data_IF_988855472266
#
_entry.id   IF_988855472266
#
_cell.length_a   1.000
_cell.length_b   1.000
_cell.length_c   1.000
_cell.angle_alpha   90.00
_cell.angle_beta   90.00
_cell.angle_gamma   90.00
#
_symmetry.space_group_name_H-M   'P 1'
#
loop_
_entity.id
_entity.type
_entity.pdbx_description
1 polymer ?
#
# COMPACT_ATOMS: atom_id res chain seq x y z
N UNK A 1 11.60 -60.02 -36.24
CA UNK A 1 11.51 -58.38 -37.29
C UNK A 1 10.06 -57.91 -36.55
N UNK A 2 9.14 -58.30 -36.05
CA UNK A 2 7.88 -57.86 -35.36
C UNK A 2 8.04 -57.22 -34.20
N UNK A 3 9.25 -57.22 -33.53
CA UNK A 3 9.59 -56.41 -32.40
C UNK A 3 10.32 -54.99 -32.78
N UNK A 4 11.04 -55.09 -33.46
CA UNK A 4 11.94 -54.13 -33.96
C UNK A 4 10.68 -52.34 -34.10
N UNK A 5 9.69 -52.85 -35.28
CA UNK A 5 9.04 -52.45 -35.46
C UNK A 5 7.52 -51.34 -34.84
N UNK A 6 7.64 -52.74 -33.83
CA UNK A 6 6.99 -52.25 -32.75
C UNK A 6 7.68 -50.37 -31.65
N UNK A 7 9.04 -50.65 -31.35
CA UNK A 7 9.80 -50.00 -30.80
C UNK A 7 9.95 -48.24 -31.23
N UNK A 8 10.24 -48.50 -33.07
CA UNK A 8 10.25 -47.64 -34.06
C UNK A 8 9.36 -46.91 -33.91
N UNK A 9 7.75 -47.40 -34.12
CA UNK A 9 6.74 -47.14 -34.16
C UNK A 9 6.40 -45.92 -32.72
N UNK A 10 6.50 -46.58 -31.63
CA UNK A 10 6.33 -45.76 -30.33
C UNK A 10 7.59 -44.71 -29.76
N UNK A 11 8.59 -45.09 -30.65
CA UNK A 11 9.43 -44.05 -30.39
C UNK A 11 9.07 -42.65 -31.01
N UNK A 12 8.71 -42.94 -32.89
CA UNK A 12 7.95 -42.04 -33.64
C UNK A 12 6.14 -41.45 -32.66
N UNK A 13 6.17 -42.00 -32.27
CA UNK A 13 4.31 -41.63 -31.67
C UNK A 13 5.21 -40.55 -30.33
N UNK A 14 6.10 -41.01 -29.55
CA UNK A 14 6.92 -40.13 -28.50
C UNK A 14 7.36 -39.10 -28.96
N UNK A 15 8.37 -39.10 -30.22
CA UNK A 15 8.65 -37.72 -30.68
C UNK A 15 7.86 -36.92 -31.29
N UNK A 16 6.57 -37.59 -32.17
CA UNK A 16 5.59 -36.43 -32.58
C UNK A 16 4.71 -36.00 -30.80
N UNK A 17 4.36 -36.36 -29.97
CA UNK A 17 4.23 -35.77 -28.92
C UNK A 17 4.91 -34.88 -28.49
N UNK A 18 6.24 -35.07 -28.21
CA UNK A 18 6.90 -33.98 -27.53
C UNK A 18 7.45 -32.99 -28.39
N UNK A 19 7.05 -32.93 -29.95
CA UNK A 19 6.91 -31.77 -31.12
C UNK A 19 5.64 -30.76 -30.49
N UNK A 20 4.90 -31.65 -30.47
CA UNK A 20 3.15 -30.87 -29.97
C UNK A 20 3.07 -30.24 -28.78
N UNK A 21 3.78 -30.89 -27.64
CA UNK A 21 4.00 -30.31 -25.99
C UNK A 21 5.16 -29.15 -25.92
N UNK A 22 6.49 -28.98 -26.85
CA UNK A 22 6.30 -27.94 -27.12
C UNK A 22 5.68 -26.81 -28.12
N UNK A 23 4.74 -26.58 -27.22
CA UNK A 23 3.73 -25.21 -27.74
C UNK A 23 4.57 -23.67 -26.68
N UNK A 24 5.25 -23.49 -28.55
CA UNK A 24 5.64 -22.19 -28.00
C UNK A 24 4.69 -21.30 -27.91
N UNK A 25 4.73 -20.62 -26.83
CA UNK A 25 3.77 -19.44 -26.61
C UNK A 25 4.95 -18.09 -27.31
N UNK A 26 4.78 -18.14 -28.68
CA UNK A 26 5.48 -17.80 -29.88
C UNK A 26 4.11 -16.65 -29.36
N UNK A 27 4.57 -15.25 -29.69
CA UNK A 27 4.12 -14.13 -29.15
C UNK A 27 3.19 -13.73 -30.64
N UNK A 28 2.17 -13.78 -30.33
CA UNK A 28 1.03 -14.13 -31.64
C UNK A 28 1.52 -13.05 -32.38
N UNK A 29 1.83 -13.04 -33.47
CA UNK A 29 2.37 -12.20 -34.43
C UNK A 29 1.44 -11.41 -35.07
N UNK A 30 0.15 -12.03 -35.34
CA UNK A 30 -1.11 -11.30 -35.83
C UNK A 30 -2.40 -11.47 -34.81
N UNK A 31 -3.25 -10.26 -35.04
CA UNK A 31 -4.07 -10.19 -34.35
C UNK A 31 -5.44 -11.04 -34.66
N UNK A 32 -6.07 -12.07 -33.75
CA UNK A 32 -7.06 -12.77 -33.83
C UNK A 32 -8.32 -12.13 -34.45
N UNK A 33 -8.49 -10.84 -34.41
CA UNK A 33 -9.86 -10.10 -34.36
C UNK A 33 -9.62 -10.05 -36.34
N UNK A 34 -8.80 -9.28 -36.10
CA UNK A 34 -8.41 -8.10 -37.59
C UNK A 34 -7.62 -9.05 -38.65
N UNK A 35 -6.31 -9.85 -38.04
CA UNK A 35 -5.53 -10.96 -39.49
C UNK A 35 -4.55 -9.72 -39.39
N UNK A 36 -4.78 -8.73 -38.76
CA UNK A 36 -3.23 -7.35 -38.92
C UNK A 36 -1.85 -8.13 -38.17
N UNK A 37 -0.99 -7.29 -38.66
CA UNK A 37 0.10 -7.92 -37.42
C UNK A 37 0.07 -6.99 -37.12
N UNK A 38 1.12 -7.75 -35.84
CA UNK A 38 1.43 -6.30 -34.54
C UNK A 38 2.96 -6.21 -35.08
N UNK A 39 3.35 -4.51 -34.36
CA UNK A 39 4.82 -4.01 -34.18
C UNK A 39 4.94 -4.12 -36.04
N UNK A 40 4.40 -3.63 -36.76
CA UNK A 40 4.56 -3.55 -38.22
C UNK A 40 3.78 -2.32 -38.83
N UNK A 41 4.32 -1.22 -39.32
CA UNK A 41 3.78 0.13 -39.94
C UNK A 41 3.35 -0.09 -40.75
N UNK A 42 3.65 -1.14 -42.25
CA UNK A 42 2.72 -1.53 -43.07
C UNK A 42 1.39 -1.91 -42.64
N UNK A 43 1.20 -2.64 -41.57
CA UNK A 43 -0.17 -2.85 -40.63
C UNK A 43 -1.11 -1.85 -39.53
N UNK A 44 -0.39 -0.73 -39.51
CA UNK A 44 -0.94 0.23 -39.02
C UNK A 44 -0.34 0.60 -37.27
N UNK A 45 0.60 -0.37 -37.37
CA UNK A 45 1.63 -0.49 -36.20
C UNK A 45 0.84 -0.88 -34.57
N UNK A 46 0.30 -0.79 -34.84
CA UNK A 46 -0.63 -1.69 -33.62
C UNK A 46 0.38 -2.47 -32.79
N UNK A 47 0.98 -1.93 -31.62
CA UNK A 47 2.25 -2.47 -30.91
C UNK A 47 1.89 -3.79 -29.73
N UNK A 48 2.57 -4.40 -30.00
CA UNK A 48 2.18 -5.58 -28.88
C UNK A 48 3.62 -5.71 -27.57
N UNK A 49 3.81 -5.01 -26.72
CA UNK A 49 4.43 -5.53 -25.92
C UNK A 49 4.46 -6.80 -25.11
N UNK A 50 5.77 -7.04 -24.85
CA UNK A 50 6.32 -8.66 -24.48
C UNK A 50 5.51 -8.38 -23.06
N UNK A 51 4.91 -8.79 -22.32
CA UNK A 51 4.49 -9.38 -21.10
C UNK A 51 5.78 -9.69 -20.38
N UNK A 52 6.26 -8.97 -19.05
CA UNK A 52 7.03 -9.17 -18.22
C UNK A 52 6.21 -9.68 -16.73
N UNK A 53 6.64 -10.41 -16.16
CA UNK A 53 5.77 -10.18 -14.54
C UNK A 53 6.22 -8.82 -14.18
N UNK A 54 5.33 -8.37 -13.24
CA UNK A 54 5.51 -7.26 -12.50
C UNK A 54 6.95 -7.22 -11.86
N UNK A 55 7.54 -7.12 -11.38
CA UNK A 55 9.10 -6.73 -10.64
C UNK A 55 8.46 -6.27 -9.12
N UNK A 56 8.96 -6.86 -8.26
CA UNK A 56 8.58 -6.40 -6.58
C UNK A 56 9.49 -4.94 -6.41
N UNK A 57 8.69 -4.17 -5.56
CA UNK A 57 9.40 -2.88 -5.54
C UNK A 57 10.41 -2.74 -4.43
N UNK A 58 11.40 -1.94 -4.55
CA UNK A 58 12.06 -1.94 -2.98
C UNK A 58 11.45 -2.33 -1.82
N UNK A 59 11.60 -2.58 -0.65
CA UNK A 59 11.30 -3.23 0.17
C UNK A 59 10.19 -4.10 0.74
N UNK A 60 9.39 -4.29 -0.32
CA UNK A 60 8.08 -4.98 -0.37
C UNK A 60 8.14 -6.60 -0.22
N UNK A 61 7.34 -7.32 0.05
CA UNK A 61 7.09 -8.40 -0.06
C UNK A 61 5.39 -8.91 -0.70
N UNK A 62 5.40 -9.83 -1.82
CA UNK A 62 4.36 -10.64 -1.88
C UNK A 62 3.40 -10.97 -0.87
N UNK A 63 2.53 -10.56 -0.90
CA UNK A 63 1.06 -11.16 -0.18
C UNK A 63 0.48 -11.73 -1.15
N UNK A 64 -0.02 -13.06 -1.00
CA UNK A 64 -1.03 -13.87 -2.33
C UNK A 64 -2.43 -13.40 -1.56
N UNK A 65 -3.40 -12.76 -2.67
CA UNK A 65 -4.93 -12.79 -2.10
C UNK A 65 -5.30 -14.09 -2.07
N UNK A 66 -6.75 -13.95 -1.22
CA UNK A 66 -7.04 -14.39 -0.77
C UNK A 66 -8.83 -14.29 -0.06
N UNK A 67 -9.49 -15.50 0.42
CA UNK A 67 -10.94 -14.73 0.90
C UNK A 67 -10.65 -14.85 2.39
N UNK A 68 -11.13 -14.03 3.21
CA UNK A 68 -10.86 -14.19 5.06
C UNK A 68 -12.29 -13.28 5.74
N UNK A 69 -12.72 -13.74 6.39
CA UNK A 69 -13.54 -13.34 7.42
C UNK A 69 -12.89 -11.91 8.63
N UNK A 70 -13.51 -10.85 7.65
CA UNK A 70 -12.71 -9.63 8.63
C UNK A 70 -13.79 -9.52 10.04
N UNK A 71 -13.39 -8.84 11.03
CA UNK A 71 -13.95 -8.23 11.81
C UNK A 71 -13.63 -8.67 13.28
N UNK A 72 -14.16 -7.95 14.47
CA UNK A 72 -13.62 -8.33 15.62
C UNK A 72 -15.21 -8.59 16.77
N UNK A 73 -15.97 -8.96 16.00
CA UNK A 73 -16.85 -9.43 17.35
C UNK A 73 -17.03 -10.21 18.17
N UNK A 74 -16.28 -11.51 18.33
CA UNK A 74 -16.17 -12.18 19.24
C UNK A 74 -15.19 -11.45 20.10
N UNK A 75 -14.60 -11.16 19.90
CA UNK A 75 -12.80 -10.38 20.47
C UNK A 75 -13.51 -8.93 20.95
N UNK A 76 -14.30 -8.65 21.26
CA UNK A 76 -15.06 -6.88 21.41
C UNK A 76 -15.37 -7.07 22.84
N UNK A 77 -14.36 -6.80 23.25
CA UNK A 77 -14.71 -6.80 25.35
C UNK A 77 -14.94 -5.10 25.46
N UNK A 78 -14.97 -4.55 24.28
CA UNK A 78 -16.09 -2.97 24.76
C UNK A 78 -17.40 -2.88 24.20
N UNK A 79 -17.99 -3.51 23.34
CA UNK A 79 -19.08 -3.90 22.70
C UNK A 79 -19.18 -2.84 21.89
N UNK A 80 -17.83 -2.26 21.20
CA UNK A 80 -18.22 -1.58 20.31
C UNK A 80 -19.18 -1.57 19.27
N UNK A 81 -18.97 -3.11 18.73
CA UNK A 81 -19.25 -2.94 17.61
C UNK A 81 -18.93 -2.74 16.18
N UNK A 82 -18.07 -1.72 15.96
CA UNK A 82 -17.52 -1.20 15.12
C UNK A 82 -16.84 -1.51 14.35
N UNK A 83 -16.72 -2.99 14.12
CA UNK A 83 -15.97 -4.09 12.65
C UNK A 83 -16.61 -5.08 12.76
N UNK A 84 -17.78 -5.08 12.30
CA UNK A 84 -18.71 -6.40 12.41
C UNK A 84 -18.28 -7.57 11.39
N UNK A 85 -18.60 -8.59 12.05
CA UNK A 85 -17.91 -10.43 10.70
C UNK A 85 -18.47 -10.06 9.51
N UNK A 86 -17.15 -10.13 8.07
CA UNK A 86 -17.34 -9.80 6.79
C UNK A 86 -16.73 -10.64 6.28
N UNK A 87 -17.02 -11.68 5.40
CA UNK A 87 -16.51 -12.58 4.66
C UNK A 87 -15.69 -11.16 3.11
N UNK A 88 -14.83 -11.64 3.25
CA UNK A 88 -13.84 -10.71 1.72
C UNK A 88 -12.99 -10.94 1.19
N UNK A 89 -13.20 -10.86 -0.14
CA UNK A 89 -11.93 -11.52 -0.73
C UNK A 89 -11.01 -10.17 -0.99
N UNK A 90 -9.79 -10.48 -0.93
CA UNK A 90 -8.48 -9.20 -1.38
C UNK A 90 -7.41 -9.73 -2.71
N UNK A 91 -7.67 -9.45 -3.15
CA UNK A 91 -6.48 -9.71 -4.75
C UNK A 91 -5.49 -9.54 -3.98
N UNK A 92 -4.17 -10.15 -4.85
CA UNK A 92 -2.63 -10.16 -4.66
C UNK A 92 -2.14 -8.70 -4.56
N UNK A 93 -1.31 -8.57 -3.59
CA UNK A 93 -0.77 -7.21 -3.68
C UNK A 93 1.17 -7.13 -2.82
N UNK A 94 1.15 -6.28 -2.96
CA UNK A 94 2.86 -5.85 -2.25
C UNK A 94 2.33 -5.07 -1.18
N UNK A 95 3.43 -5.63 0.26
CA UNK A 95 3.58 -4.68 1.38
C UNK A 95 5.25 -4.50 1.66
N UNK A 96 4.78 -3.66 2.37
CA UNK A 96 6.33 -3.13 3.42
C UNK A 96 6.60 -4.43 4.21
N UNK A 97 7.80 -4.86 4.09
CA UNK A 97 8.28 -5.76 5.46
C UNK A 97 8.02 -5.20 6.59
N UNK A 98 8.39 -4.35 6.94
CA UNK A 98 8.25 -3.16 8.03
C UNK A 98 7.67 -1.91 7.47
N UNK A 99 7.37 -1.05 9.26
CA UNK A 99 6.95 0.27 9.15
C UNK A 99 8.23 0.99 8.26
N UNK A 100 7.58 2.01 7.98
CA UNK A 100 8.56 3.29 7.48
C UNK A 100 9.43 3.49 8.69
N UNK A 101 10.45 3.79 8.44
CA UNK A 101 12.05 4.09 9.42
C UNK A 101 12.03 5.59 9.30
N UNK A 102 12.31 6.14 10.32
CA UNK A 102 13.52 7.54 10.31
C UNK A 102 13.95 7.84 9.14
N UNK A 103 14.74 6.57 8.94
CA UNK A 103 15.72 6.74 8.09
C UNK A 103 14.97 7.02 6.41
N UNK A 104 14.00 5.93 6.39
CA UNK A 104 13.61 6.47 5.01
C UNK A 104 12.75 7.68 4.73
N UNK A 105 12.44 8.63 6.11
CA UNK A 105 11.37 9.60 5.92
C UNK A 105 12.17 10.28 5.84
N UNK A 106 13.50 10.34 6.50
CA UNK A 106 14.62 11.54 6.29
C UNK A 106 15.03 11.48 4.76
N UNK A 107 15.35 10.44 4.11
CA UNK A 107 15.23 10.39 2.87
C UNK A 107 14.66 11.42 1.84
N UNK A 108 13.36 11.16 2.10
CA UNK A 108 12.12 12.16 1.28
C UNK A 108 12.36 13.33 1.71
N UNK A 109 12.65 13.69 2.93
CA UNK A 109 12.78 15.14 3.43
C UNK A 109 14.29 15.79 2.84
N UNK A 110 15.00 14.55 2.60
CA UNK A 110 16.16 15.37 2.32
C UNK A 110 15.96 15.71 0.17
N UNK A 111 15.52 14.81 0.04
CA UNK A 111 14.37 15.36 -1.37
C UNK A 111 14.01 16.03 -1.85
N UNK A 112 13.19 16.38 -0.55
CA UNK A 112 12.45 18.09 -0.78
C UNK A 112 12.77 19.45 -0.58
N UNK A 113 13.59 19.18 0.26
CA UNK A 113 14.45 20.37 0.73
C UNK A 113 15.37 20.59 -0.43
N UNK A 114 16.00 19.93 -1.14
CA UNK A 114 16.78 20.06 -2.37
C UNK A 114 16.23 20.65 -3.80
N UNK A 115 14.84 19.83 -3.81
CA UNK A 115 13.90 19.98 -5.45
C UNK A 115 13.22 21.71 -4.92
N UNK A 116 12.50 21.72 -3.62
CA UNK A 116 11.75 22.66 -3.30
C UNK A 116 12.70 23.67 -2.91
N UNK A 117 13.52 24.33 -3.35
CA UNK A 117 14.51 25.21 -2.69
C UNK A 117 13.33 26.62 -3.16
N UNK A 118 12.44 27.03 -3.88
CA UNK A 118 12.14 27.94 -4.10
C UNK A 118 10.79 28.18 -3.13
N UNK A 119 10.38 26.69 -3.06
CA UNK A 119 8.97 26.26 -2.56
C UNK A 119 9.58 25.95 -0.84
N UNK A 120 9.98 26.51 0.23
CA UNK A 120 10.48 26.03 1.23
C UNK A 120 8.83 25.52 2.13
N UNK A 121 8.37 25.83 1.94
CA UNK A 121 6.69 25.49 2.75
C UNK A 121 6.66 23.94 2.33
N UNK A 122 6.46 23.26 1.12
CA UNK A 122 6.58 21.83 0.71
C UNK A 122 7.01 20.90 1.72
N UNK A 123 8.74 20.97 1.74
CA UNK A 123 9.41 20.88 3.04
C UNK A 123 9.03 20.77 4.45
N UNK A 124 8.49 21.98 4.54
CA UNK A 124 8.46 22.20 6.36
C UNK A 124 6.84 21.52 6.50
N UNK A 125 5.96 21.40 5.28
CA UNK A 125 4.50 20.84 5.40
C UNK A 125 4.68 19.18 5.79
N UNK A 126 5.94 18.83 5.29
CA UNK A 126 6.15 17.20 5.37
C UNK A 126 7.14 16.70 6.87
N UNK A 127 7.19 17.99 7.23
CA UNK A 127 8.13 18.10 8.59
C UNK A 127 7.21 16.92 9.86
N UNK A 128 7.88 15.63 10.38
CA UNK A 128 7.06 14.97 11.07
C UNK A 128 6.84 15.98 12.46
N UNK A 129 5.50 16.04 13.02
CA UNK A 129 5.57 16.76 14.46
C UNK A 129 6.26 15.97 15.21
N UNK A 130 7.48 16.39 16.19
CA UNK A 130 7.91 15.58 16.87
C UNK A 130 7.92 16.29 18.51
N UNK A 131 6.71 17.45 18.32
CA UNK A 131 6.27 18.16 20.09
C UNK A 131 5.32 16.64 20.49
N UNK A 132 4.59 15.32 19.37
CA UNK A 132 4.17 14.66 20.11
C UNK A 132 4.74 13.76 21.16
N UNK A 133 6.13 13.82 21.04
CA UNK A 133 6.70 12.73 22.48
C UNK A 133 6.73 14.14 24.09
N UNK A 134 6.02 15.04 23.81
CA UNK A 134 5.85 15.88 25.06
C UNK A 134 4.18 15.19 25.77
N UNK A 135 4.93 14.68 27.30
CA UNK A 135 3.96 14.85 28.05
C UNK A 135 3.76 15.41 29.16
N UNK A 136 2.81 15.42 30.47
CA UNK A 136 2.64 16.29 31.51
C UNK A 136 3.35 16.18 32.28
N UNK A 137 3.76 14.84 32.46
CA UNK A 137 4.68 14.48 33.58
C UNK A 137 5.76 13.42 33.23
N UNK A 138 6.55 13.70 32.02
CA UNK A 138 7.21 13.09 31.88
C UNK A 138 8.64 13.80 30.88
N UNK A 139 9.43 13.71 31.12
CA UNK A 139 10.77 15.01 30.74
C UNK A 139 11.30 13.72 28.99
N UNK A 140 10.78 14.34 28.11
CA UNK A 140 10.78 13.58 27.02
C UNK A 140 11.59 14.30 25.79
N UNK A 141 12.04 15.50 26.53
CA UNK A 141 12.73 16.54 25.30
C UNK A 141 13.75 15.77 24.51
N UNK A 142 14.61 14.88 25.20
CA UNK A 142 15.62 14.03 24.35
C UNK A 142 14.85 13.12 23.27
N UNK A 143 13.65 13.06 22.97
CA UNK A 143 13.08 12.26 22.30
C UNK A 143 12.59 13.46 20.63
N UNK A 144 12.46 14.32 21.58
CA UNK A 144 11.48 15.60 20.74
C UNK A 144 12.47 16.27 19.87
N UNK A 145 13.86 16.01 20.10
CA UNK A 145 14.99 16.79 19.65
C UNK A 145 15.83 15.83 18.94
N UNK A 146 15.69 14.24 19.55
CA UNK A 146 16.90 13.13 18.50
C UNK A 146 16.14 12.46 17.73
N UNK A 147 14.90 11.69 18.19
CA UNK A 147 14.44 10.65 17.58
C UNK A 147 14.07 10.43 15.79
N UNK A 148 13.72 11.39 15.48
CA UNK A 148 14.00 11.67 14.27
C UNK A 148 15.14 11.68 13.28
N UNK A 149 16.04 11.96 13.52
CA UNK A 149 17.48 12.24 13.74
C UNK A 149 18.90 11.93 13.71
N UNK A 150 18.92 11.67 15.30
CA UNK A 150 19.97 11.17 15.65
C UNK A 150 19.79 9.68 15.10
N UNK A 151 21.61 9.20 14.31
CA UNK A 151 22.11 8.23 13.63
C UNK A 151 21.31 6.65 14.74
N UNK A 152 20.96 6.59 15.86
CA UNK A 152 21.05 5.70 16.72
C UNK A 152 19.42 5.19 16.57
N UNK A 153 18.32 6.28 15.97
CA UNK A 153 16.99 5.97 15.78
C UNK A 153 16.73 5.54 14.28
N UNK A 154 17.45 6.21 13.69
CA UNK A 154 17.44 5.68 11.87
C UNK A 154 16.77 4.30 11.60
N UNK A 155 16.77 3.03 12.40
CA UNK A 155 15.59 2.14 12.35
C UNK A 155 14.55 1.51 13.25
N UNK A 156 14.15 2.59 13.31
CA UNK A 156 13.07 3.01 14.58
C UNK A 156 11.73 3.53 13.56
N UNK A 157 10.93 3.15 13.66
CA UNK A 157 9.32 3.62 13.15
C UNK A 157 9.15 4.96 12.95
N UNK A 158 9.13 5.73 11.77
CA UNK A 158 8.72 7.10 11.62
C UNK A 158 7.23 7.47 12.33
N UNK A 159 7.33 8.26 13.40
CA UNK A 159 5.69 8.98 14.22
C UNK A 159 6.09 10.20 14.18
N UNK A 160 4.78 10.85 14.25
CA UNK A 160 4.44 12.62 14.39
C UNK A 160 3.90 12.81 12.87
N UNK A 161 3.35 11.90 11.76
CA UNK A 161 3.29 12.08 10.88
C UNK A 161 1.75 12.13 10.83
N UNK A 162 1.29 12.78 9.83
CA UNK A 162 -0.16 13.21 9.57
C UNK A 162 -0.72 12.10 8.79
N UNK A 163 -1.61 11.59 8.54
CA UNK A 163 -2.23 10.69 7.12
C UNK A 163 -1.68 11.39 5.63
N UNK A 164 -1.72 12.63 5.51
CA UNK A 164 -1.55 13.15 4.44
C UNK A 164 -0.16 13.13 4.34
N UNK A 165 0.65 13.59 5.16
CA UNK A 165 1.93 13.33 4.59
C UNK A 165 2.16 11.56 4.91
N UNK A 166 1.71 10.65 5.37
CA UNK A 166 1.66 9.24 4.98
C UNK A 166 1.40 9.36 3.61
N UNK A 167 0.36 10.08 2.85
CA UNK A 167 -0.25 9.64 1.74
C UNK A 167 1.36 10.30 1.18
N UNK A 168 1.41 11.53 1.03
CA UNK A 168 2.41 12.30 0.03
C UNK A 168 3.51 11.71 0.11
N UNK A 169 4.12 11.24 0.97
CA UNK A 169 5.97 10.20 0.93
C UNK A 169 4.94 9.09 0.42
N UNK A 170 4.12 8.33 -0.26
CA UNK A 170 3.69 7.16 -0.98
C UNK A 170 3.80 7.42 -2.59
N UNK A 171 3.17 9.01 -2.80
CA UNK A 171 3.30 9.35 -4.11
C UNK A 171 4.79 9.53 -4.30
N UNK A 172 5.49 10.35 -3.41
CA UNK A 172 7.36 10.63 -3.68
C UNK A 172 7.45 9.31 -3.64
N UNK A 173 7.31 8.39 -3.14
CA UNK A 173 8.20 7.23 -3.38
C UNK A 173 7.72 6.11 -4.82
N UNK A 174 6.71 6.37 -4.68
CA UNK A 174 6.29 5.97 -6.74
C UNK A 174 7.15 6.48 -7.85
N UNK A 175 7.22 7.74 -7.73
CA UNK A 175 7.95 8.86 -8.70
C UNK A 175 9.65 8.15 -8.60
N UNK A 176 10.15 7.86 -7.00
CA UNK A 176 11.51 7.38 -6.83
C UNK A 176 11.89 6.64 -7.89
N UNK A 177 10.99 5.47 -7.68
CA UNK A 177 10.95 4.13 -7.81
C UNK A 177 10.75 3.92 -9.52
N UNK A 178 9.78 4.64 -10.02
CA UNK A 178 9.75 4.59 -11.41
C UNK A 178 10.76 5.32 -12.21
N UNK A 179 11.04 6.17 -11.55
CA UNK A 179 12.52 6.97 -12.03
C UNK A 179 13.70 6.03 -12.35
N UNK A 180 13.72 5.38 -10.91
CA UNK A 180 15.10 4.32 -10.92
C UNK A 180 14.83 3.33 -11.85
N UNK A 181 13.80 3.30 -12.09
CA UNK A 181 13.21 1.90 -13.14
C UNK A 181 13.40 2.33 -14.66
N UNK A 182 13.01 3.30 -14.99
CA UNK A 182 13.38 3.89 -16.47
C UNK A 182 15.12 4.23 -16.69
N UNK A 183 15.78 4.31 -15.24
CA UNK A 183 16.98 4.79 -15.33
C UNK A 183 18.00 3.87 -15.82
N UNK A 184 17.40 2.42 -14.43
CA UNK A 184 17.85 1.65 -15.11
C UNK A 184 17.72 0.71 -16.72
N UNK A 185 16.41 0.73 -16.88
CA UNK A 185 16.37 0.26 -18.29
C UNK A 185 17.06 1.08 -19.38
N UNK A 186 18.48 2.52 -19.21
CA UNK A 186 18.35 3.44 -19.86
C UNK A 186 17.84 4.00 -21.28
N UNK A 187 16.24 4.18 -20.17
CA UNK A 187 15.60 5.08 -21.05
C UNK A 187 15.61 6.57 -20.38
N UNK A 188 16.13 6.71 -19.61
CA UNK A 188 16.27 8.44 -19.16
C UNK A 188 17.53 8.23 -18.39
N UNK A 189 18.54 10.01 -18.40
CA UNK A 189 19.51 9.91 -18.12
C UNK A 189 19.32 10.31 -16.33
N UNK A 190 19.42 9.88 -15.34
CA UNK A 190 19.57 10.60 -13.75
C UNK A 190 20.14 11.93 -13.65
N UNK A 191 19.55 13.45 -13.88
CA UNK A 191 20.27 14.48 -13.42
C UNK A 191 19.83 15.29 -12.25
N UNK A 192 20.45 14.62 -11.50
CA UNK A 192 20.10 14.84 -10.25
C UNK A 192 20.17 16.64 -9.87
N UNK A 193 21.09 17.34 -11.00
CA UNK A 193 21.36 18.57 -10.81
C UNK A 193 20.28 19.61 -11.50
N UNK A 194 19.63 19.08 -11.69
CA UNK A 194 18.63 19.98 -13.22
C UNK A 194 17.44 19.47 -12.30
N UNK A 195 17.40 18.96 -11.31
CA UNK A 195 15.80 19.06 -10.73
C UNK A 195 15.07 19.78 -9.69
N UNK A 196 14.17 20.24 -10.43
CA UNK A 196 13.80 21.48 -9.64
C UNK A 196 12.29 21.70 -9.37
N UNK A 197 11.46 22.44 -8.34
CA UNK A 197 10.43 22.61 -8.47
C UNK A 197 9.43 22.10 -9.30
N UNK A 198 9.78 22.78 -10.50
CA UNK A 198 8.85 22.66 -11.57
C UNK A 198 9.34 21.55 -12.89
N UNK A 199 10.76 21.10 -12.49
CA UNK A 199 11.42 19.64 -13.30
C UNK A 199 11.87 18.98 -12.56
N UNK A 200 11.03 18.20 -12.36
CA UNK A 200 11.86 17.21 -11.13
C UNK A 200 10.64 16.32 -11.91
N UNK A 201 11.05 14.78 -11.99
CA UNK A 201 10.57 13.24 -12.24
C UNK A 201 9.13 13.29 -12.02
N UNK A 202 7.53 13.23 -12.37
CA UNK A 202 6.79 12.86 -11.68
C UNK A 202 5.87 11.34 -12.78
N UNK A 203 6.17 10.54 -12.28
CA UNK A 203 5.10 9.20 -12.90
C UNK A 203 4.18 9.68 -14.34
N UNK A 204 3.27 10.56 -13.48
CA UNK A 204 1.78 11.01 -14.24
C UNK A 204 2.24 11.98 -15.31
N UNK A 205 3.23 13.22 -15.06
CA UNK A 205 3.80 13.91 -15.80
C UNK A 205 4.42 13.39 -17.02
N UNK A 206 5.16 12.43 -16.72
CA UNK A 206 6.14 11.82 -18.24
C UNK A 206 5.27 10.93 -18.66
N UNK A 207 4.09 9.86 -18.31
CA UNK A 207 2.95 9.62 -19.05
C UNK A 207 1.97 10.23 -19.68
N UNK A 208 2.16 11.71 -19.67
CA UNK A 208 1.29 12.58 -19.89
C UNK A 208 2.18 13.66 -21.54
N UNK A 209 3.52 13.14 -21.02
CA UNK A 209 4.88 14.22 -22.13
C UNK A 209 4.85 15.12 -21.47
N UNK A 210 4.49 15.95 -20.11
CA UNK A 210 4.74 17.01 -19.49
C UNK A 210 5.73 17.12 -19.27
N UNK A 211 6.57 15.77 -18.79
CA UNK A 211 7.94 15.83 -18.39
C UNK A 211 9.10 15.52 -19.05
N UNK A 212 9.99 16.14 -19.77
CA UNK A 212 11.00 15.76 -20.95
C UNK A 212 12.36 15.71 -19.90
N UNK A 213 12.40 14.16 -20.06
CA UNK A 213 13.64 13.91 -19.56
C UNK A 213 15.12 14.08 -20.31
N UNK A 214 16.25 14.11 -19.60
CA UNK A 214 17.44 13.91 -20.14
C UNK A 214 17.49 12.59 -21.16
N UNK A 215 16.83 12.09 -22.40
CA UNK A 215 16.80 10.87 -22.63
C UNK A 215 17.98 10.57 -23.27
N UNK A 216 18.46 9.51 -23.04
CA UNK A 216 19.39 8.00 -23.52
C UNK A 216 18.82 7.59 -24.44
N UNK A 217 17.92 6.70 -24.52
CA UNK A 217 17.16 5.86 -25.74
C UNK A 217 15.53 6.16 -25.57
N UNK A 218 15.16 5.94 -26.48
CA UNK A 218 13.76 6.28 -27.11
C UNK A 218 13.11 4.82 -26.95
N UNK A 219 12.24 4.13 -26.91
CA UNK A 219 11.51 2.80 -27.81
C UNK A 219 11.05 2.88 -29.01
N UNK A 220 11.34 1.85 -29.72
CA UNK A 220 10.78 2.54 -30.83
C UNK A 220 9.08 2.83 -31.53
N UNK A 221 8.92 3.69 -31.83
CA UNK A 221 6.95 3.61 -32.13
C UNK A 221 7.27 3.05 -33.48
N UNK A 222 6.01 2.07 -33.62
CA UNK A 222 5.66 1.24 -35.19
C UNK A 222 4.60 2.40 -35.59
N UNK A 223 3.65 2.83 -35.45
CA UNK A 223 3.21 4.13 -35.90
C UNK A 223 3.82 4.62 -37.22
N UNK A 224 2.81 4.67 -38.52
CA UNK A 224 3.36 5.00 -39.51
C UNK A 224 3.68 6.23 -39.66
N UNK A 225 5.04 6.42 -40.05
CA UNK A 225 5.87 7.56 -40.02
C UNK A 225 6.62 7.85 -39.29
N UNK A 226 6.53 7.61 -37.60
CA UNK A 226 6.65 7.85 -36.34
C UNK A 226 8.24 7.37 -36.53
N UNK A 227 9.42 7.26 -35.30
CA UNK A 227 10.28 6.67 -35.49
C UNK A 227 10.56 5.97 -33.63
N UNK A 228 10.30 7.18 -32.99
CA UNK A 228 10.22 6.82 -31.39
C UNK A 228 9.69 7.83 -30.45
N UNK A 229 8.90 6.75 -29.66
CA UNK A 229 8.47 7.14 -28.16
C UNK A 229 8.84 7.38 -26.98
N UNK A 230 8.54 7.64 -25.55
CA UNK A 230 8.48 7.60 -24.64
C UNK A 230 8.06 6.24 -24.16
N UNK A 231 8.03 6.05 -23.07
CA UNK A 231 7.17 4.59 -22.28
C UNK A 231 5.93 5.32 -22.27
N UNK A 232 5.08 4.04 -22.54
CA UNK A 232 3.56 4.03 -22.21
C UNK A 232 3.03 2.74 -21.14
N UNK A 233 1.81 3.02 -20.36
CA UNK A 233 1.91 1.97 -19.61
C UNK A 233 1.76 0.54 -20.33
N UNK A 234 1.01 0.77 -21.58
CA UNK A 234 1.12 -0.39 -22.26
C UNK A 234 2.32 -1.27 -22.47
N UNK A 235 3.49 -0.77 -21.93
CA UNK A 235 4.68 -1.32 -21.53
C UNK A 235 5.22 -2.10 -20.85
N UNK A 236 4.53 -1.88 -19.62
CA UNK A 236 4.42 -2.86 -18.41
C UNK A 236 5.67 -2.54 -17.83
N UNK A 237 6.66 -1.41 -18.13
CA UNK A 237 7.87 -1.19 -17.59
C UNK A 237 7.48 -0.34 -16.06
N UNK A 238 6.92 0.54 -16.04
CA UNK A 238 6.38 1.17 -14.94
C UNK A 238 5.29 0.51 -13.78
N UNK A 239 6.05 0.66 -12.56
CA UNK A 239 5.10 -0.16 -11.37
C UNK A 239 3.82 0.82 -10.91
N UNK A 240 3.20 -0.02 -10.88
CA UNK A 240 1.85 0.63 -10.12
C UNK A 240 2.64 1.71 -9.03
N UNK A 241 0.74 2.32 -8.23
CA UNK A 241 1.66 3.63 -7.52
C UNK A 241 1.76 3.27 -5.93
N UNK A 242 2.26 3.43 -5.11
CA UNK A 242 2.56 3.21 -3.76
C UNK A 242 1.52 3.94 -3.46
N UNK A 243 1.10 3.32 -2.50
CA UNK A 243 -0.02 3.93 -1.12
C UNK A 243 -0.25 3.27 0.12
N UNK A 244 -1.23 4.03 0.84
CA UNK A 244 -1.69 3.23 1.90
C UNK A 244 -2.42 2.06 1.91
N UNK A 245 -2.11 0.97 2.79
CA UNK A 245 -2.82 -0.14 2.92
C UNK A 245 -4.29 -0.12 3.12
N UNK A 246 -5.50 -0.48 2.04
CA UNK A 246 -6.93 -0.59 2.74
C UNK A 246 -6.77 -1.32 4.21
N UNK A 247 -7.76 -0.74 4.77
CA UNK A 247 -8.36 -1.37 6.24
C UNK A 247 -8.08 -2.88 6.02
N UNK A 248 -9.35 -3.60 4.83
CA UNK A 248 -9.30 -4.79 4.93
C UNK A 248 -8.12 -5.46 4.10
N UNK A 249 -6.87 -4.74 3.74
CA UNK A 249 -5.60 -5.33 2.86
C UNK A 249 -4.48 -5.63 4.32
N UNK A 250 -4.28 -4.73 5.44
CA UNK A 250 -4.08 -4.39 6.55
C UNK A 250 -4.27 -6.00 7.29
N UNK A 251 -5.94 -6.10 7.65
CA UNK A 251 -6.35 -7.02 8.48
C UNK A 251 -5.88 -8.28 7.58
N UNK A 252 -5.93 -8.25 6.62
CA UNK A 252 -6.08 -9.95 5.83
C UNK A 252 -3.99 -9.72 6.07
N UNK A 253 -3.34 -9.29 5.81
CA UNK A 253 -1.91 -9.02 5.53
C UNK A 253 -1.44 -9.40 7.38
N UNK A 254 -2.02 -8.65 8.06
CA UNK A 254 -1.81 -9.11 9.67
C UNK A 254 -2.30 -10.70 10.27
N UNK A 255 -3.10 -11.06 10.18
CA UNK A 255 -3.48 -12.65 10.18
C UNK A 255 -2.62 -13.76 9.67
N UNK A 256 -2.31 -13.24 8.32
CA UNK A 256 -0.93 -14.27 7.48
C UNK A 256 -1.86 -15.65 7.25
N UNK A 257 -1.13 -16.03 6.96
CA UNK A 257 -1.63 -17.97 5.78
C UNK A 257 -1.90 -18.67 7.19
N UNK A 258 -3.12 -18.98 7.56
CA UNK A 258 -3.29 -19.91 8.16
C UNK A 258 -3.43 -21.46 6.79
N UNK A 259 -3.13 -22.12 7.74
CA UNK A 259 -3.02 -23.50 6.60
C UNK A 259 -4.25 -23.94 5.79
N UNK A 260 -3.48 -23.95 4.70
CA UNK A 260 -4.23 -24.58 3.17
C UNK A 260 -4.99 -25.42 4.00
N UNK A 261 -4.89 -26.51 4.77
CA UNK A 261 -5.33 -27.88 4.88
C UNK A 261 -6.56 -27.19 5.50
N UNK A 262 -7.02 -25.98 6.11
CA UNK A 262 -8.53 -25.66 6.84
C UNK A 262 -8.28 -24.31 6.39
N UNK A 263 -9.69 -24.62 5.86
CA UNK A 263 -10.37 -23.07 5.72
C UNK A 263 -11.11 -21.96 7.08
N UNK A 264 -9.45 -21.88 7.95
CA UNK A 264 -9.71 -21.25 9.38
C UNK A 264 -9.66 -20.05 9.03
N UNK A 265 -9.11 -19.28 8.01
CA UNK A 265 -9.21 -17.92 7.74
C UNK A 265 -10.97 -17.23 7.75
N UNK A 266 -11.74 -18.48 7.26
CA UNK A 266 -13.41 -18.40 7.09
C UNK A 266 -13.99 -18.22 8.16
N UNK A 267 -13.57 -19.36 9.29
CA UNK A 267 -14.69 -19.45 10.15
C UNK A 267 -13.85 -18.93 11.18
N UNK A 268 -12.40 -19.78 11.36
CA UNK A 268 -11.83 -19.33 12.93
C UNK A 268 -10.95 -18.44 12.76
N UNK A 269 -10.67 -17.57 13.67
CA UNK A 269 -9.66 -16.49 13.22
C UNK A 269 -8.53 -16.80 14.38
N UNK A 270 -7.23 -16.29 13.84
CA UNK A 270 -6.47 -15.77 15.32
C UNK A 270 -6.58 -14.83 15.54
N UNK A 271 -6.44 -14.89 17.58
CA UNK A 271 -6.61 -13.25 17.72
C UNK A 271 -5.59 -12.38 17.77
N UNK A 272 -4.34 -13.29 17.45
CA UNK A 272 -3.10 -11.65 17.60
C UNK A 272 -2.36 -12.37 15.92
N UNK A 273 -1.46 -11.62 15.48
CA UNK A 273 -0.60 -11.97 13.97
C UNK A 273 0.14 -13.40 14.22
N UNK A 274 0.45 -13.92 15.47
CA UNK A 274 1.12 -15.01 15.41
C UNK A 274 -0.08 -16.07 16.37
N UNK A 275 0.25 -17.81 16.34
CA UNK A 275 -0.04 -18.58 16.63
C UNK A 275 -0.58 -18.39 18.26
N UNK A 276 -1.39 -18.91 18.79
CA UNK A 276 -1.77 -19.10 19.99
C UNK A 276 -2.68 -17.93 20.58
N UNK A 277 -2.78 -17.71 22.36
CA UNK A 277 -3.90 -16.80 22.47
C UNK A 277 -3.08 -15.77 23.52
N UNK A 278 -1.72 -16.17 23.77
CA UNK A 278 -0.21 -15.04 25.05
C UNK A 278 0.19 -14.16 24.15
N UNK A 279 0.47 -13.19 24.74
CA UNK A 279 1.73 -12.52 24.53
C UNK A 279 3.15 -12.96 24.57
N UNK A 280 3.34 -14.05 25.25
CA UNK A 280 4.39 -14.68 25.61
C UNK A 280 5.15 -15.46 24.87
N UNK A 281 5.72 -15.84 24.61
CA UNK A 281 6.31 -16.99 23.94
C UNK A 281 6.36 -18.04 25.07
N UNK A 282 5.98 -19.41 24.33
CA UNK A 282 6.10 -20.73 25.28
C UNK A 282 7.28 -21.84 24.80
N UNK A 283 7.29 -21.54 23.79
CA UNK A 283 8.48 -22.37 23.19
C UNK A 283 9.27 -21.29 22.06
N UNK A 284 10.65 -21.38 21.48
CA UNK A 284 11.27 -22.60 23.12
C UNK A 284 11.88 -22.21 23.86
N UNK A 285 12.87 -22.92 24.66
CA UNK A 285 12.82 -22.64 26.13
C UNK A 285 13.49 -21.29 26.22
N UNK A 286 14.73 -21.14 25.44
CA UNK A 286 15.73 -19.95 25.22
C UNK A 286 14.97 -18.91 25.50
N UNK A 287 13.88 -18.74 24.79
CA UNK A 287 13.07 -17.33 24.65
C UNK A 287 11.53 -17.14 25.17
N UNK A 288 11.37 -18.23 26.02
CA UNK A 288 10.50 -18.26 27.04
C UNK A 288 10.32 -17.20 27.90
N UNK A 289 8.82 -16.74 27.97
CA UNK A 289 8.52 -15.81 28.76
C UNK A 289 9.35 -13.93 27.74
N UNK A 290 9.82 -14.16 26.43
CA UNK A 290 9.71 -13.25 26.23
C UNK A 290 8.55 -12.39 25.49
N UNK A 291 8.15 -11.34 25.19
CA UNK A 291 7.06 -10.91 24.17
C UNK A 291 6.76 -11.01 22.73
N UNK A 292 5.72 -11.56 21.89
CA UNK A 292 5.70 -11.30 21.01
C UNK A 292 5.38 -9.96 20.02
N UNK A 293 5.40 -9.21 21.06
CA UNK A 293 4.83 -7.97 20.61
C UNK A 293 5.82 -6.49 21.38
N UNK A 294 6.02 -5.72 21.16
CA UNK A 294 6.41 -4.00 21.60
C UNK A 294 4.90 -3.59 22.16
N UNK A 295 4.15 -3.64 23.50
CA UNK A 295 3.34 -2.75 24.25
C UNK A 295 2.72 -2.50 25.48
N UNK A 296 2.18 -1.88 25.72
CA UNK A 296 2.20 -1.54 27.20
C UNK A 296 1.06 -2.62 28.07
N UNK A 297 1.74 -3.33 28.77
CA UNK A 297 1.39 -4.25 29.72
C UNK A 297 0.31 -4.08 31.23
N UNK A 298 0.79 -3.29 32.00
CA UNK A 298 0.08 -2.72 32.90
C UNK A 298 0.21 -1.11 32.97
N UNK A 299 0.39 -1.11 34.39
CA UNK A 299 0.47 0.84 34.81
C UNK A 299 2.28 1.23 34.94
N UNK A 300 2.19 1.12 33.63
CA UNK A 300 3.44 1.47 32.92
C UNK A 300 4.58 0.01 32.43
N UNK A 301 5.88 0.23 31.98
CA UNK A 301 6.61 -0.65 31.21
C UNK A 301 7.64 -1.51 32.10
N UNK A 302 7.32 -1.71 33.43
CA UNK A 302 7.87 -2.36 34.01
C UNK A 302 7.92 -3.73 34.32
N UNK A 303 8.64 -4.58 34.25
CA UNK A 303 8.71 -6.14 34.07
C UNK A 303 8.52 -6.42 35.69
N UNK A 304 7.89 -5.69 36.27
CA UNK A 304 7.98 -5.93 37.89
C UNK A 304 9.14 -6.21 38.53
N UNK A 305 10.48 -5.75 38.17
CA UNK A 305 11.92 -5.75 38.50
C UNK A 305 12.60 -4.30 38.12
N UNK A 306 13.12 -3.17 39.41
CA UNK A 306 13.64 -2.38 38.55
C UNK A 306 14.90 -2.29 37.38
N UNK A 307 14.19 -1.63 36.98
CA UNK A 307 15.23 -1.20 35.31
C UNK A 307 14.89 -2.50 34.36
N UNK A 308 13.57 -3.30 34.32
CA UNK A 308 13.89 -4.18 32.99
C UNK A 308 12.38 -4.20 32.81
N UNK A 309 12.68 -3.52 31.59
CA UNK A 309 11.23 -3.47 30.44
C UNK A 309 10.78 -4.85 30.42
N UNK A 310 9.60 -4.85 30.23
CA UNK A 310 8.54 -5.88 29.81
C UNK A 310 9.19 -6.72 28.36
N UNK A 311 8.95 -5.82 26.88
CA UNK A 311 9.46 -6.59 26.12
C UNK A 311 11.01 -5.80 25.32
N UNK A 312 11.60 -5.05 26.74
CA UNK A 312 12.99 -4.67 26.22
C UNK A 312 13.42 -3.00 25.74
N UNK A 313 12.25 -2.52 25.21
CA UNK A 313 11.69 -1.35 25.07
C UNK A 313 10.97 -0.59 25.87
N UNK A 314 11.40 0.86 25.64
CA UNK A 314 10.97 1.96 26.53
C UNK A 314 9.45 2.69 25.91
N UNK A 315 9.43 2.85 24.88
CA UNK A 315 9.01 3.21 23.51
C UNK A 315 9.10 2.39 22.33
N UNK A 316 9.17 3.02 21.40
CA UNK A 316 9.36 2.36 20.21
C UNK A 316 10.54 1.11 19.89
N UNK A 317 10.10 0.29 19.12
CA UNK A 317 11.57 -0.95 18.66
C UNK A 317 11.67 -0.65 17.10
N UNK A 318 12.77 -1.22 17.29
CA UNK A 318 13.51 -1.18 15.77
C UNK A 318 12.70 -1.82 14.92
N UNK A 319 12.24 -1.56 13.45
CA UNK A 319 11.54 -1.94 12.76
C UNK A 319 12.04 -3.46 12.07
N UNK A 320 12.91 -4.27 12.74
CA UNK A 320 13.55 -5.53 12.02
C UNK A 320 14.31 -5.74 12.70
N UNK A 321 13.50 -6.43 14.33
CA UNK A 321 14.38 -6.90 15.72
C UNK A 321 14.20 -8.60 15.69
N UNK A 322 15.66 -8.63 15.67
CA UNK A 322 15.63 -10.38 16.33
C UNK A 322 14.59 -10.93 17.25
N UNK A 323 14.39 -9.96 18.15
CA UNK A 323 13.20 -10.25 19.30
C UNK A 323 11.80 -10.39 19.01
N UNK A 324 11.52 -9.97 17.93
CA UNK A 324 10.25 -9.80 17.23
C UNK A 324 10.12 -10.43 15.86
N UNK A 325 9.56 -11.99 15.93
CA UNK A 325 9.37 -12.54 14.78
C UNK A 325 8.30 -12.40 13.67
N UNK A 326 8.87 -12.44 12.13
CA UNK A 326 7.43 -11.76 11.62
C UNK A 326 6.50 -12.90 11.12
N UNK A 327 5.29 -12.54 10.49
CA UNK A 327 4.00 -13.66 10.79
C UNK A 327 4.73 -13.98 9.73
N UNK A 328 3.43 -15.03 8.87
CA UNK A 328 3.58 -15.92 7.73
C UNK A 328 3.73 -15.38 6.60
N UNK A 329 3.35 -13.93 6.52
CA UNK A 329 3.80 -13.49 5.03
C UNK A 329 5.15 -12.61 5.29
N UNK A 330 6.12 -12.96 6.31
CA UNK A 330 7.36 -12.36 6.28
C UNK A 330 7.39 -10.78 7.29
N UNK A 331 6.13 -10.27 7.45
CA UNK A 331 5.29 -8.79 8.01
C UNK A 331 6.01 -8.74 9.17
N UNK A 332 6.68 -7.42 9.61
CA UNK A 332 7.16 -7.38 11.45
C UNK A 332 6.14 -6.05 11.79
N UNK A 333 5.86 -6.28 13.31
CA UNK A 333 5.06 -5.57 13.65
C UNK A 333 3.68 -5.22 13.09
N UNK A 334 3.74 -6.47 12.57
CA UNK A 334 1.52 -6.84 12.29
C UNK A 334 1.20 -6.04 13.28
N UNK A 335 1.06 -5.99 15.05
CA UNK A 335 0.63 -5.82 16.22
C UNK A 335 1.71 -5.43 17.10
N UNK A 336 1.41 -4.17 17.73
CA UNK A 336 2.29 -3.46 18.77
C UNK A 336 3.37 -2.59 17.84
N UNK A 337 4.34 -1.97 18.85
CA UNK A 337 5.54 -0.78 18.15
C UNK A 337 4.80 0.32 18.01
N UNK A 338 3.74 0.76 16.48
CA UNK A 338 3.30 2.07 16.37
C UNK A 338 1.97 1.45 15.02
N UNK A 339 0.88 1.86 15.58
CA UNK A 339 -0.26 1.60 14.71
C UNK A 339 -0.28 2.44 13.37
N UNK A 340 -0.85 1.81 12.37
CA UNK A 340 -0.52 1.96 10.99
C UNK A 340 -1.48 2.53 10.65
N UNK A 341 -1.37 3.70 9.62
CA UNK A 341 -2.40 4.38 9.08
C UNK A 341 -3.42 3.49 8.14
N UNK A 342 -4.49 3.46 7.57
CA UNK A 342 -4.73 2.98 6.61
C UNK A 342 -5.29 3.99 5.51
N UNK A 343 -5.93 3.19 3.79
CA UNK A 343 -6.35 4.74 3.43
C UNK A 343 -7.72 4.99 3.44
N UNK A 344 -8.75 3.71 4.95
CA UNK A 344 -9.92 4.33 4.45
C UNK A 344 -10.25 5.61 5.43
N UNK A 345 -11.76 5.84 5.43
CA UNK A 345 -11.78 6.70 6.24
C UNK A 345 -12.95 5.56 6.93
N UNK A 346 -13.09 6.37 8.01
CA UNK A 346 -13.65 5.79 9.18
C UNK A 346 -15.20 5.93 9.28
N UNK A 347 -15.95 4.46 9.33
CA UNK A 347 -17.70 4.32 8.98
C UNK A 347 -17.48 3.53 10.32
N UNK A 348 -18.68 3.62 11.24
CA UNK A 348 -19.10 2.31 11.74
C UNK A 348 -19.93 1.22 10.56
N UNK A 349 -19.12 -0.16 10.81
CA UNK A 349 -19.66 -1.17 9.49
C UNK A 349 -21.47 -1.42 10.18
N UNK A 350 -22.21 -1.64 8.85
CA UNK A 350 -23.52 -2.12 9.07
C UNK A 350 -23.62 -3.32 8.10
N UNK A 351 -24.55 -4.41 8.66
CA UNK A 351 -24.85 -5.37 7.72
C UNK A 351 -24.59 -5.24 5.99
N UNK A 352 -25.39 -3.81 5.96
CA UNK A 352 -25.21 -3.57 3.92
C UNK A 352 -23.66 -3.51 3.61
N UNK A 353 -22.79 -3.53 4.46
CA UNK A 353 -21.67 -3.29 4.03
C UNK A 353 -20.73 -4.61 3.91
N UNK A 354 -21.56 -6.05 4.10
CA UNK A 354 -21.52 -7.07 4.11
C UNK A 354 -20.97 -7.97 2.91
N UNK A 355 -21.82 -6.90 1.73
CA UNK A 355 -21.78 -7.65 0.49
C UNK A 355 -20.86 -7.03 -0.27
N UNK A 356 -19.66 -6.41 0.05
CA UNK A 356 -18.59 -5.78 -0.48
C UNK A 356 -17.42 -6.72 -0.34
N UNK A 357 -16.79 -7.37 -1.79
CA UNK A 357 -16.23 -8.12 -1.99
C UNK A 357 -14.77 -7.87 -1.71
N UNK A 358 -14.23 -6.46 -1.85
CA UNK A 358 -13.32 -5.96 -2.11
C UNK A 358 -13.49 -4.26 -0.99
N UNK A 359 -13.84 -4.16 0.39
CA UNK A 359 -14.57 -3.01 0.36
C UNK A 359 -13.18 -2.56 1.21
N UNK A 360 -13.86 -1.00 0.40
CA UNK A 360 -13.04 0.39 0.93
C UNK A 360 -13.93 1.23 1.28
N UNK A 361 -13.59 2.61 1.99
CA UNK A 361 -14.18 3.38 2.52
C UNK A 361 -13.48 4.69 2.12
N UNK A 362 -14.38 5.95 1.49
CA UNK A 362 -13.66 6.86 1.03
C UNK A 362 -13.03 7.26 -0.25
N UNK A 363 -13.82 6.28 -0.82
CA UNK A 363 -13.78 6.37 -2.36
C UNK A 363 -14.12 8.04 -2.88
N UNK A 364 -13.68 9.11 -3.05
CA UNK A 364 -13.59 10.12 -3.58
C UNK A 364 -12.69 10.04 -5.42
N UNK A 365 -13.84 10.10 -6.28
CA UNK A 365 -13.09 10.05 -7.33
C UNK A 365 -12.59 11.84 -7.86
N UNK A 366 -11.79 11.68 -8.70
CA UNK A 366 -10.99 12.74 -9.07
C UNK A 366 -10.91 12.29 -10.74
N UNK A 367 -11.03 13.81 -11.48
CA UNK A 367 -10.08 14.15 -12.43
C UNK A 367 -9.19 14.71 -12.83
N UNK A 368 -8.40 14.69 -13.55
CA UNK A 368 -7.23 15.56 -14.05
C UNK A 368 -7.83 16.97 -14.57
N UNK A 369 -7.54 17.93 -14.46
CA UNK A 369 -7.98 18.90 -14.44
C UNK A 369 -7.20 19.73 -16.03
N UNK A 370 -8.35 19.66 -17.14
CA UNK A 370 -7.39 19.66 -18.81
C UNK A 370 -8.63 21.34 -18.68
N UNK A 371 -7.21 22.00 -19.52
CA UNK A 371 -7.75 23.68 -20.22
C UNK A 371 -8.87 23.54 -21.01
N UNK A 372 -9.36 24.61 -21.49
CA UNK A 372 -10.06 24.47 -22.83
C UNK A 372 -9.94 23.87 -23.84
N UNK A 373 -8.80 23.69 -24.44
CA UNK A 373 -8.70 22.93 -25.58
C UNK A 373 -7.76 21.34 -25.73
N UNK A 374 -8.48 21.12 -24.20
CA UNK A 374 -8.50 19.61 -23.33
C UNK A 374 -7.07 18.66 -22.74
N UNK A 375 -6.14 20.03 -23.01
CA UNK A 375 -4.31 19.49 -22.69
C UNK A 375 -4.45 19.90 -21.59
N UNK A 376 -3.45 19.26 -20.67
CA UNK A 376 -2.91 18.94 -19.23
C UNK A 376 -1.95 19.68 -19.08
N UNK A 377 -2.15 20.45 -18.24
CA UNK A 377 -1.04 21.28 -17.35
C UNK A 377 0.00 20.73 -15.95
N UNK A 378 0.81 20.80 -15.83
CA UNK A 378 1.56 21.20 -14.50
C UNK A 378 1.18 22.13 -13.57
N UNK A 379 0.77 22.16 -12.29
CA UNK A 379 0.89 23.38 -11.12
C UNK A 379 2.18 23.73 -11.10
N UNK A 380 2.04 24.95 -10.21
CA UNK A 380 3.56 25.72 -9.82
C UNK A 380 4.33 24.76 -8.74
N UNK A 381 3.90 23.61 -8.68
CA UNK A 381 5.01 22.56 -7.52
C UNK A 381 5.20 20.92 -8.58
N UNK A 382 4.91 21.56 -10.24
CA UNK A 382 5.33 20.46 -10.77
C UNK A 382 4.31 19.18 -11.03
N UNK A 383 2.88 19.49 -10.47
CA UNK A 383 2.23 18.02 -10.46
C UNK A 383 0.66 18.75 -10.92
N UNK A 384 0.50 17.51 -11.74
CA UNK A 384 -0.76 17.29 -12.20
C UNK A 384 -2.17 17.84 -11.14
N UNK A 385 -2.72 18.99 -11.38
CA UNK A 385 -3.90 18.75 -10.85
C UNK A 385 -5.36 18.53 -11.20
N UNK A 386 -5.65 18.04 -10.02
CA UNK A 386 -6.78 17.37 -9.95
C UNK A 386 -8.11 17.78 -9.40
N UNK A 387 -9.73 17.82 -9.87
CA UNK A 387 -10.99 18.11 -9.08
C UNK A 387 -11.52 17.05 -8.80
N UNK A 388 -12.40 16.85 -7.99
CA UNK A 388 -13.88 15.94 -7.85
C UNK A 388 -14.23 15.50 -9.20
N UNK A 389 -14.26 14.94 -9.47
CA UNK A 389 -15.96 14.28 -10.52
C UNK A 389 -17.15 14.93 -10.14
N UNK A 390 -17.62 15.98 -11.01
CA UNK A 390 -19.13 16.15 -10.67
C UNK A 390 -20.10 15.26 -10.91
N UNK A 391 -21.35 15.34 -10.01
CA UNK A 391 -22.79 14.52 -10.23
C UNK A 391 -22.65 14.30 -11.86
N UNK A 392 -23.57 15.71 -12.56
CA UNK A 392 -23.63 15.38 -14.09
C UNK A 392 -22.60 14.77 -14.91
N UNK A 393 -21.41 14.71 -14.34
CA UNK A 393 -20.20 13.64 -15.47
C UNK A 393 -20.60 12.23 -15.07
N UNK A 394 -21.19 11.71 -13.56
CA UNK A 394 -21.33 10.35 -13.12
C UNK A 394 -22.70 10.45 -13.20
N UNK A 395 -23.93 10.89 -13.92
CA UNK A 395 -25.17 10.47 -13.65
C UNK A 395 -25.45 9.21 -14.59
N UNK A 396 -24.69 8.66 -15.49
CA UNK A 396 -25.05 7.48 -16.07
C UNK A 396 -24.50 6.24 -15.44
N UNK A 397 -23.65 6.55 -14.69
CA UNK A 397 -22.69 5.62 -13.60
C UNK A 397 -23.29 5.13 -12.18
N UNK A 398 -23.96 3.72 -12.77
CA UNK A 398 -25.10 3.07 -11.53
C UNK A 398 -24.45 3.18 -9.92
N UNK A 399 -23.02 3.26 -9.84
CA UNK A 399 -22.48 3.55 -8.62
C UNK A 399 -21.40 4.57 -8.04
N UNK A 400 -22.43 5.92 -8.40
CA UNK A 400 -21.71 7.20 -8.44
C UNK A 400 -21.85 7.53 -6.61
N UNK A 401 -23.20 7.48 -6.30
CA UNK A 401 -23.49 7.61 -5.00
C UNK A 401 -23.13 6.48 -3.65
N UNK A 402 -23.11 5.26 -3.99
CA UNK A 402 -22.65 4.41 -3.36
C UNK A 402 -20.49 4.30 -3.40
N UNK A 403 -20.14 4.86 -4.16
CA UNK A 403 -18.84 5.14 -4.44
C UNK A 403 -18.26 5.98 -3.23
N UNK A 404 -18.88 7.52 -2.97
CA UNK A 404 -19.04 8.05 -1.60
C UNK A 404 -19.55 7.22 -0.38
N UNK A 405 -19.08 6.42 0.10
CA UNK A 405 -19.35 5.83 1.01
C UNK A 405 -20.02 6.84 2.45
N UNK A 406 -19.55 7.76 2.28
CA UNK A 406 -19.87 8.59 3.23
C UNK A 406 -21.40 9.32 3.87
N UNK A 407 -21.95 9.22 2.67
CA UNK A 407 -23.28 10.05 3.31
C UNK A 407 -24.34 8.48 2.83
N UNK A 408 -24.11 7.71 2.29
CA UNK A 408 -24.69 6.23 1.44
C UNK A 408 -26.26 6.54 2.56
N UNK A 409 -26.52 6.34 3.42
CA UNK A 409 -27.89 6.15 3.98
C UNK A 409 -28.67 7.54 4.51
N UNK A 410 -27.58 8.51 4.29
CA UNK A 410 -27.90 10.10 4.85
C UNK A 410 -28.57 10.63 3.41
N UNK A 411 -28.30 10.19 2.32
CA UNK A 411 -28.39 10.46 1.02
C UNK A 411 -30.14 10.23 0.55
N UNK A 412 -31.07 10.44 1.30
CA UNK A 412 -32.68 10.50 1.49
C UNK A 412 -32.81 11.89 0.42
N UNK A 413 -33.25 12.11 -0.34
CA UNK A 413 -33.47 13.12 -1.13
C UNK A 413 -34.33 13.98 -0.51
N UNK A 414 -34.42 14.36 0.63
CA UNK A 414 -34.61 15.09 1.40
C UNK A 414 -33.65 16.42 1.62
N UNK A 415 -33.77 17.46 1.52
CA UNK A 415 -32.70 18.33 1.83
C UNK A 415 -33.08 19.21 3.46
N UNK A 416 -33.79 18.29 3.76
CA UNK A 416 -34.38 18.44 5.35
C UNK A 416 -33.48 17.29 6.42
N UNK A 417 -33.08 16.13 5.55
CA UNK A 417 -32.51 15.28 6.30
C UNK A 417 -30.90 15.06 6.25
N UNK A 418 -30.65 16.24 5.04
CA UNK A 418 -28.94 16.18 5.10
C UNK A 418 -28.71 17.23 6.02
N UNK A 419 -29.26 17.91 6.72
CA UNK A 419 -29.05 19.08 7.77
C UNK A 419 -29.05 18.26 9.49
N UNK A 420 -29.82 17.17 9.29
CA UNK A 420 -29.88 16.35 10.70
C UNK A 420 -28.84 15.32 10.62
N UNK A 421 -28.21 15.32 9.89
CA UNK A 421 -26.98 14.26 10.14
C UNK A 421 -25.99 14.59 9.69
N UNK A 422 -25.65 15.91 9.68
CA UNK A 422 -24.49 16.21 9.34
C UNK A 422 -23.30 15.72 10.58
N UNK A 423 -22.63 15.06 10.01
CA UNK A 423 -21.66 14.17 11.17
C UNK A 423 -20.34 15.02 11.39
N UNK A 424 -20.01 15.89 10.40
CA UNK A 424 -18.88 16.99 10.83
C UNK A 424 -19.21 17.93 11.86
N UNK A 425 -20.62 18.29 11.92
CA UNK A 425 -20.89 19.23 13.07
C UNK A 425 -21.42 18.40 14.22
N UNK A 426 -21.78 17.56 14.49
CA UNK A 426 -22.55 16.57 15.93
C UNK A 426 -21.62 15.54 16.19
N UNK A 427 -20.47 14.62 15.47
CA UNK A 427 -19.59 13.97 15.87
C UNK A 427 -18.30 14.49 15.19
N UNK A 428 -17.12 13.50 16.18
CA UNK A 428 -16.02 13.57 15.60
C UNK A 428 -15.94 12.37 14.28
N UNK A 429 -16.51 11.96 13.57
CA UNK A 429 -16.80 10.93 12.73
C UNK A 429 -17.36 12.23 11.55
N UNK A 430 -16.21 12.43 10.77
CA UNK A 430 -16.39 12.89 9.37
C UNK A 430 -15.16 12.36 8.54
N UNK A 431 -15.43 13.21 7.59
CA UNK A 431 -15.06 12.63 6.60
C UNK A 431 -12.72 12.64 6.33
N UNK A 432 -12.68 13.10 7.21
CA UNK A 432 -11.52 13.61 7.58
C UNK A 432 -10.97 12.59 8.62
N UNK A 433 -11.62 11.25 9.22
CA UNK A 433 -11.11 10.97 10.04
C UNK A 433 -10.98 9.45 9.37
N UNK A 434 -9.21 9.06 9.50
CA UNK A 434 -9.03 7.74 8.88
C UNK A 434 -8.33 6.97 9.98
N UNK A 435 -8.69 5.64 9.46
CA UNK A 435 -8.37 4.24 9.79
C UNK A 435 -7.24 4.43 10.36
N UNK A 436 -6.80 4.02 11.84
CA UNK A 436 -5.65 3.25 11.86
C UNK A 436 -5.56 1.79 12.74
N UNK A 437 -4.66 0.87 12.83
CA UNK A 437 -4.83 -0.16 12.78
C UNK A 437 -3.50 -0.99 13.93
N UNK A 438 -3.19 -2.24 14.17
CA UNK A 438 -2.49 -2.87 14.95
C UNK A 438 -1.83 -2.53 16.18
N UNK A 439 -2.13 -1.66 16.88
CA UNK A 439 -2.15 -0.81 18.12
C UNK A 439 -0.33 -0.34 18.39
N UNK A 440 0.33 -0.28 19.50
CA UNK A 440 1.33 0.31 19.26
C UNK A 440 2.18 0.52 21.27
N UNK A 441 3.14 0.66 21.20
CA UNK A 441 3.88 0.36 22.58
C UNK A 441 2.80 1.48 23.55
N UNK A 442 2.37 1.85 23.65
CA UNK A 442 1.35 2.59 24.58
C UNK A 442 -0.03 2.12 24.77
N UNK A 443 -0.25 1.17 23.85
CA UNK A 443 -1.69 0.27 24.23
C UNK A 443 -1.68 -1.13 24.92
N UNK A 444 -2.78 -1.64 25.19
CA UNK A 444 -2.49 -2.44 25.70
C UNK A 444 -3.01 -4.03 24.66
N UNK A 445 -2.71 -5.14 24.87
CA UNK A 445 -3.01 -6.24 24.25
C UNK A 445 -4.27 -5.85 23.62
N UNK A 446 -5.21 -5.31 24.22
CA UNK A 446 -6.73 -6.08 23.08
C UNK A 446 -6.89 -4.92 21.73
N UNK A 447 -6.08 -3.91 22.26
CA UNK A 447 -5.32 -3.22 20.34
C UNK A 447 -4.91 -3.36 19.52
N UNK A 448 -3.90 -4.89 20.33
CA UNK A 448 -2.77 -5.26 19.08
C UNK A 448 -3.91 -6.39 18.13
N UNK A 449 -4.88 -6.72 18.20
CA UNK A 449 -5.73 -7.34 17.77
C UNK A 449 -5.90 -7.27 16.39
N UNK A 450 -5.84 -7.36 15.31
CA UNK A 450 -6.18 -7.11 13.76
C UNK A 450 -7.10 -6.39 13.66
N UNK A 451 -8.42 -7.41 14.31
CA UNK A 451 -9.97 -6.97 13.97
C UNK A 451 -10.00 -5.42 14.81
N UNK A 452 -9.12 -5.08 15.95
CA UNK A 452 -9.46 -3.47 16.43
C UNK A 452 -9.58 -2.70 15.38
N UNK A 453 -10.70 -1.33 15.78
CA UNK A 453 -10.51 -0.15 14.75
C UNK A 453 -10.32 0.90 15.60
N UNK A 454 -9.80 1.80 15.35
CA UNK A 454 -9.60 3.31 15.78
C UNK A 454 -9.31 4.17 14.71
N UNK A 455 -9.64 5.63 15.09
CA UNK A 455 -9.64 6.63 13.97
C UNK A 455 -9.30 8.03 14.86
N UNK A 456 -8.17 8.47 13.80
CA UNK A 456 -7.92 9.93 13.93
C UNK A 456 -8.35 11.16 12.81
N UNK A 457 -8.30 11.96 13.12
CA UNK A 457 -8.46 13.10 11.58
C UNK A 457 -6.92 13.20 10.57
N UNK A 458 -7.22 12.92 9.75
CA UNK A 458 -5.92 13.01 8.70
C UNK A 458 -4.69 14.16 8.87
N UNK A 459 -4.96 15.07 9.39
CA UNK A 459 -4.39 16.36 10.08
C UNK A 459 -3.53 16.22 11.62
N UNK A 460 -3.63 15.28 11.92
CA UNK A 460 -3.46 15.19 13.19
C UNK A 460 -2.48 13.75 13.11
N UNK A 461 -1.43 13.82 14.14
CA UNK A 461 -0.24 13.15 14.14
C UNK A 461 0.12 12.78 15.61
N UNK A 462 0.69 11.88 15.85
CA UNK A 462 0.53 11.05 17.29
C UNK A 462 2.27 10.50 17.68
N UNK A 463 2.80 10.42 18.84
CA UNK A 463 3.77 9.30 18.80
C UNK A 463 3.56 7.81 18.76
N UNK A 464 1.98 7.12 18.68
CA UNK A 464 1.92 6.23 18.79
C UNK A 464 1.33 5.45 17.31
N UNK A 465 1.62 6.17 16.39
CA UNK A 465 1.17 5.94 14.90
C UNK A 465 1.89 6.70 13.81
N UNK A 466 2.88 5.90 12.90
CA UNK A 466 3.24 5.68 12.08
C UNK A 466 2.53 4.74 10.49
N UNK A 467 3.48 4.58 9.72
CA UNK A 467 2.77 3.54 8.07
C UNK A 467 3.67 2.95 7.82
N UNK A 468 3.00 1.89 6.72
CA UNK A 468 3.58 1.28 5.75
C UNK A 468 2.66 1.37 4.49
N UNK A 469 3.93 1.04 3.44
CA UNK A 469 2.99 1.26 2.17
C UNK A 469 2.52 0.05 1.28
N UNK A 470 1.63 0.16 0.65
CA UNK A 470 1.32 -1.22 -0.07
C UNK A 470 1.73 -0.84 -2.04
N UNK A 471 1.36 -1.82 -2.62
CA UNK A 471 1.68 -1.80 -4.22
C UNK A 471 0.61 -3.19 -4.69
N UNK A 472 0.10 -2.27 -5.77
CA UNK A 472 -1.19 -3.38 -6.60
C UNK A 472 -0.50 -4.23 -7.51
N UNK A 473 -0.56 -5.57 -7.23
CA UNK A 473 -0.33 -6.19 -8.05
C UNK A 473 -1.63 -6.82 -9.09
N UNK A 474 -0.98 -6.44 -10.26
CA UNK A 474 -1.42 -6.21 -11.87
C UNK A 474 -1.42 -7.63 -12.30
N UNK A 475 -2.45 -8.02 -12.73
CA UNK A 475 -2.68 -9.72 -13.20
C UNK A 475 -2.83 -10.56 -12.77
N UNK A 476 -2.99 -11.79 -13.07
CA UNK A 476 -3.19 -13.27 -11.98
C UNK A 476 -1.87 -13.55 -11.59
N UNK A 477 -1.73 -13.85 -10.33
CA UNK A 477 -0.79 -14.31 -9.81
C UNK A 477 -0.09 -16.39 -9.98
N UNK A 478 -1.20 -16.66 -10.86
CA UNK A 478 -0.94 -18.26 -11.12
C UNK A 478 0.24 -18.66 -11.91
N UNK A 479 0.78 -17.56 -12.89
CA UNK A 479 1.54 -17.40 -13.46
C UNK A 479 3.30 -17.48 -12.97
N UNK A 480 3.17 -17.77 -11.62
CA UNK A 480 4.93 -17.52 -11.27
C UNK A 480 4.99 -19.25 -9.87
N UNK A 481 4.07 -19.92 -10.37
CA UNK A 481 4.47 -21.26 -10.16
C UNK A 481 4.64 -22.07 -11.26
N UNK A 482 6.31 -21.91 -11.83
CA UNK A 482 6.42 -22.65 -13.00
C UNK A 482 8.15 -22.67 -12.66
#
# INVERSE_FOLDING_TARGET
MRKHASKIFLFTMIAQALVFSIGCEGTKKKSEVTGWKYNDPKWGGFERAKFKDQETGPGLVFIEGGTITLGAAENDVTFDRNNLKRRVSIPSFYMDETEVTNFNYLEYLYWLNRVYLNNPLVFKKALPDTLVWRSKLSYNEPYVLYYLRYPAYRDYPVVGVSWLQATAYTEWRTDRVNEMILAREGLISLDVQKSTDDNYFNTEAYLLGLYTPSEKHRLRDYAPGAKDRSVRMEDGILLPDYRLPTEAEWEYAAYGYQSPEYNENIDVKRIYPWDGLTMRRTEPEKERGKMYANYMRGRGDAAGVSGNLNDGFFFTAIVKNEDFLPNDFGLYHMAGNVSEWTKDVYRPLSWEDSKEIAPFRGNVYKTKIADADGMYEKDSLGRIPYREVTEEENAKRRNYKKSNNIGYKDEIDDPQTDQKYDYSVTTLINNTARVYKGGSWADRAYWLTPGTRRYLDEDLSTSTIGFRCVMDRLGDARKNHK
#
